data_IF_057604101013
#
_entry.id   IF_057604101013
#
_cell.length_a   1.000
_cell.length_b   1.000
_cell.length_c   1.000
_cell.angle_alpha   90.00
_cell.angle_beta   90.00
_cell.angle_gamma   90.00
#
_symmetry.space_group_name_H-M   'P 1'
#
loop_
_entity.id
_entity.type
_entity.pdbx_description
1 polymer ?
#
# COMPACT_ATOMS: atom_id res chain seq x y z
N UNK A 1 5.31 9.28 13.18
CA UNK A 1 5.61 8.85 14.48
C UNK A 1 4.49 9.72 15.20
N UNK A 2 3.10 8.52 15.66
CA UNK A 2 2.32 9.35 16.81
C UNK A 2 2.38 8.66 17.95
N UNK A 3 2.09 9.30 18.63
CA UNK A 3 1.86 8.53 20.34
C UNK A 3 0.74 8.28 20.55
N UNK A 4 0.94 7.18 20.59
CA UNK A 4 -0.60 6.26 20.78
C UNK A 4 -1.02 6.51 22.64
N UNK A 5 -0.08 5.87 23.44
CA UNK A 5 -0.52 6.01 24.88
C UNK A 5 1.01 6.56 25.73
N UNK A 6 1.39 6.80 27.12
CA UNK A 6 2.48 7.49 27.49
C UNK A 6 3.39 6.87 27.25
N UNK A 7 3.83 5.43 26.91
CA UNK A 7 4.82 4.28 26.72
C UNK A 7 4.87 3.86 25.56
N UNK A 8 3.98 4.30 24.92
CA UNK A 8 3.57 3.87 23.56
C UNK A 8 3.63 4.60 22.00
N UNK A 9 4.74 4.40 21.02
CA UNK A 9 4.34 4.84 19.84
C UNK A 9 4.71 4.13 18.69
N UNK A 10 3.28 4.57 17.46
CA UNK A 10 3.37 4.12 16.22
C UNK A 10 4.73 4.76 15.48
N UNK A 11 5.17 3.98 14.97
CA UNK A 11 6.42 4.43 13.94
C UNK A 11 6.23 3.83 12.96
N UNK A 12 6.44 4.43 11.43
CA UNK A 12 6.29 3.75 10.34
C UNK A 12 7.21 4.41 9.17
N UNK A 13 7.57 4.00 8.11
CA UNK A 13 8.02 4.17 7.23
C UNK A 13 7.20 4.23 5.61
N UNK A 14 6.58 5.44 4.64
CA UNK A 14 6.54 4.76 3.25
C UNK A 14 7.24 5.23 2.57
N UNK A 15 7.43 4.14 1.82
CA UNK A 15 8.50 4.67 0.36
C UNK A 15 7.63 4.21 -1.34
N UNK A 16 7.20 4.97 -1.95
CA UNK A 16 6.09 4.64 -2.83
C UNK A 16 6.87 3.62 -3.81
N UNK A 17 5.37 2.50 -4.60
CA UNK A 17 6.69 1.68 -5.67
C UNK A 17 7.30 1.80 -6.49
N UNK A 18 7.26 3.29 -7.17
CA UNK A 18 7.97 3.59 -8.45
C UNK A 18 9.25 4.48 -8.03
N UNK A 19 9.93 3.65 -6.64
CA UNK A 19 11.40 3.48 -6.92
C UNK A 19 12.20 3.03 -8.28
N UNK A 20 13.22 3.63 -8.69
CA UNK A 20 14.39 3.00 -9.77
C UNK A 20 15.33 1.84 -9.31
N UNK A 21 15.32 1.56 -8.11
CA UNK A 21 16.53 1.14 -7.72
C UNK A 21 16.35 -0.14 -7.45
N UNK A 22 16.40 -1.61 -7.99
CA UNK A 22 15.82 -2.74 -7.53
C UNK A 22 16.61 -3.04 -6.32
N UNK A 23 17.46 -2.67 -5.77
CA UNK A 23 18.26 -2.68 -4.22
C UNK A 23 17.54 -2.21 -3.58
N UNK A 24 16.58 -1.57 -3.79
CA UNK A 24 16.19 -0.79 -2.57
C UNK A 24 15.22 -1.63 -1.32
N UNK A 25 15.57 -1.74 -0.42
CA UNK A 25 15.03 -2.66 0.53
C UNK A 25 14.02 -1.43 1.82
N UNK A 26 13.09 -1.39 1.74
CA UNK A 26 12.41 -0.35 2.27
C UNK A 26 12.55 -0.91 4.38
N UNK A 27 12.48 -1.95 4.30
CA UNK A 27 12.94 -2.79 5.57
C UNK A 27 13.76 -1.48 6.08
N UNK A 28 14.99 -2.10 5.23
CA UNK A 28 16.61 -1.81 5.93
C UNK A 28 16.49 -0.20 6.17
N UNK A 29 15.78 0.53 5.04
CA UNK A 29 15.65 1.59 5.28
C UNK A 29 14.76 1.92 6.33
N UNK A 30 13.70 1.35 6.49
CA UNK A 30 12.94 1.84 8.05
C UNK A 30 14.16 1.73 9.46
N UNK A 31 14.48 0.43 9.33
CA UNK A 31 15.77 0.29 10.37
C UNK A 31 16.52 1.92 10.58
N UNK A 32 17.25 1.74 9.45
CA UNK A 32 18.32 3.29 8.95
C UNK A 32 17.18 3.99 9.78
N UNK A 33 16.45 4.84 9.13
CA UNK A 33 15.48 5.67 9.98
C UNK A 33 15.57 6.03 10.91
N UNK A 34 14.94 4.89 11.91
CA UNK A 34 15.45 4.91 13.63
C UNK A 34 16.50 5.11 14.15
N UNK A 35 17.58 5.37 13.51
CA UNK A 35 19.27 5.59 14.44
C UNK A 35 19.06 7.35 14.12
N UNK A 36 17.88 7.79 13.37
CA UNK A 36 18.35 9.38 12.82
C UNK A 36 18.28 10.10 14.33
N UNK A 37 18.62 10.70 14.62
CA UNK A 37 18.63 11.79 16.31
C UNK A 37 16.90 11.87 16.95
N UNK A 38 16.41 12.82 15.84
CA UNK A 38 14.71 13.26 16.15
C UNK A 38 14.47 11.66 16.52
N UNK A 39 14.44 10.46 15.88
CA UNK A 39 14.11 9.15 16.14
C UNK A 39 14.05 8.29 17.28
N UNK A 40 15.79 8.10 17.13
CA UNK A 40 16.45 7.34 18.46
C UNK A 40 16.33 8.33 19.78
N UNK A 41 16.18 9.33 19.78
CA UNK A 41 16.12 9.82 21.04
C UNK A 41 14.89 9.28 22.23
N UNK A 42 13.41 9.19 21.23
CA UNK A 42 12.50 8.73 21.56
C UNK A 42 12.36 7.16 21.86
N UNK A 43 12.99 6.25 20.74
CA UNK A 43 13.03 4.65 20.93
C UNK A 43 13.98 4.35 21.85
N UNK A 44 15.34 4.49 22.35
CA UNK A 44 16.16 4.49 23.33
C UNK A 44 15.39 4.02 24.37
N UNK A 45 16.31 2.83 24.80
CA UNK A 45 15.90 1.84 25.58
C UNK A 45 14.39 1.34 25.46
N UNK A 46 13.56 1.52 24.46
CA UNK A 46 12.05 1.25 24.12
C UNK A 46 12.06 -0.41 23.25
N UNK A 47 11.09 -1.21 23.29
CA UNK A 47 11.03 -1.93 22.56
C UNK A 47 10.02 -2.14 21.33
N UNK A 48 10.57 -2.99 20.20
CA UNK A 48 9.43 -3.44 19.24
C UNK A 48 7.99 -4.47 19.72
N UNK A 49 7.28 -3.80 20.25
CA UNK A 49 5.83 -4.44 20.61
C UNK A 49 5.31 -5.34 19.28
N UNK A 50 5.18 -4.70 18.38
CA UNK A 50 4.51 -5.16 16.99
C UNK A 50 5.36 -4.89 15.75
N UNK A 51 4.95 -5.30 14.59
CA UNK A 51 5.53 -5.60 13.96
C UNK A 51 4.44 -5.93 12.13
N UNK A 52 4.27 -4.56 11.26
CA UNK A 52 3.71 -5.26 10.19
C UNK A 52 4.50 -4.20 8.56
N UNK A 53 3.88 -4.88 7.87
CA UNK A 53 3.57 -3.96 6.26
C UNK A 53 2.56 -3.98 5.59
N UNK A 54 2.28 -2.87 4.83
CA UNK A 54 0.82 -2.82 3.80
C UNK A 54 1.18 -2.30 3.13
N UNK A 55 0.74 -2.21 2.04
CA UNK A 55 0.84 -1.47 0.47
C UNK A 55 -0.32 -0.27 0.70
N UNK A 56 -0.70 0.90 0.47
CA UNK A 56 -1.41 1.42 0.41
C UNK A 56 -1.38 2.32 -0.94
N UNK A 57 -3.11 2.44 -1.27
CA UNK A 57 -3.24 3.21 -2.88
C UNK A 57 -2.42 4.38 -2.54
N UNK A 58 -1.44 4.80 -3.95
CA UNK A 58 -1.23 5.82 -3.56
C UNK A 58 -1.45 7.00 -5.47
N UNK A 59 -2.09 6.49 -6.05
CA UNK A 59 -2.18 7.04 -7.34
C UNK A 59 -3.79 7.86 -7.33
N UNK A 60 -4.15 8.16 -6.15
CA UNK A 60 -4.84 9.93 -6.37
C UNK A 60 -6.47 9.23 -7.12
N UNK A 61 -6.90 10.33 -6.92
CA UNK A 61 -8.15 10.64 -8.41
C UNK A 61 -8.40 10.16 -9.62
N UNK A 62 -6.59 9.83 -10.09
CA UNK A 62 -6.97 9.83 -11.32
C UNK A 62 -6.71 8.29 -11.80
N UNK A 63 -6.58 7.54 -10.51
CA UNK A 63 -6.94 5.96 -10.31
C UNK A 63 -7.82 5.26 -9.68
N UNK A 64 -9.11 5.92 -9.49
CA UNK A 64 -10.12 5.90 -9.05
C UNK A 64 -10.60 5.08 -10.15
N UNK A 65 -11.42 4.05 -10.40
CA UNK A 65 -12.31 3.64 -11.87
C UNK A 65 -13.70 4.48 -11.74
N UNK A 66 -13.66 4.75 -13.08
CA UNK A 66 -14.87 5.46 -13.25
C UNK A 66 -16.11 5.00 -13.06
N UNK A 67 -16.18 3.74 -12.77
CA UNK A 67 -17.51 2.36 -11.78
C UNK A 67 -17.01 1.65 -10.85
N UNK A 68 -17.69 1.71 -10.13
CA UNK A 68 -17.38 0.79 -8.51
C UNK A 68 -18.45 0.11 -8.69
N UNK A 69 -19.57 -0.12 -9.24
CA UNK A 69 -20.52 -1.11 -9.28
C UNK A 69 -20.64 -1.58 -9.87
N UNK A 70 -21.19 -3.12 -10.08
CA UNK A 70 -21.68 -3.85 -11.28
C UNK A 70 -22.90 -4.69 -10.89
N UNK A 71 -23.08 -5.00 -11.72
CA UNK A 71 -24.54 -6.78 -11.02
C UNK A 71 -23.95 -7.61 -9.81
N UNK A 72 -24.60 -7.09 -8.86
CA UNK A 72 -23.94 -8.12 -8.01
C UNK A 72 -22.72 -7.68 -7.50
N UNK A 73 -22.12 -6.85 -7.70
CA UNK A 73 -20.77 -6.17 -6.68
C UNK A 73 -21.12 -5.04 -6.48
N UNK A 74 -19.86 -4.16 -5.83
CA UNK A 74 -19.48 -3.21 -5.32
C UNK A 74 -18.21 -3.36 -4.56
N UNK A 75 -17.36 -2.10 -4.76
CA UNK A 75 -16.37 -2.26 -4.48
C UNK A 75 -16.22 -0.51 -3.68
N UNK A 76 -15.28 -0.87 -2.33
CA UNK A 76 -15.32 -0.20 -1.71
C UNK A 76 -14.03 -0.18 -0.93
N UNK A 77 -13.90 1.29 -0.29
CA UNK A 77 -12.55 1.78 0.51
C UNK A 77 -11.48 1.22 -0.25
N UNK A 78 -10.48 1.32 0.10
CA UNK A 78 -9.03 1.27 -0.76
C UNK A 78 -9.04 -0.07 -2.22
N UNK A 79 -9.91 -1.02 -1.60
CA UNK A 79 -9.60 -1.44 -3.12
C UNK A 79 -10.54 -0.74 -4.20
N UNK A 80 -10.93 0.55 -4.15
CA UNK A 80 -11.17 1.42 -5.37
C UNK A 80 -10.41 2.63 -5.17
N UNK A 81 -9.25 2.58 -4.61
CA UNK A 81 -8.57 3.69 -4.50
C UNK A 81 -8.58 4.45 -3.50
N UNK A 82 -9.96 5.18 -2.89
CA UNK A 82 -9.95 5.97 -1.54
C UNK A 82 -9.13 6.49 -1.01
N UNK A 83 -8.21 6.79 -0.90
CA UNK A 83 -6.70 7.66 0.01
C UNK A 83 -6.19 8.48 -0.69
N UNK A 84 -6.39 9.63 0.50
CA UNK A 84 -5.64 10.91 -0.23
C UNK A 84 -4.02 11.04 0.46
N UNK A 85 -2.89 10.69 -0.17
CA UNK A 85 -1.77 10.56 0.20
C UNK A 85 -1.16 11.49 0.73
N UNK A 86 -1.44 12.88 0.36
CA UNK A 86 -0.33 13.58 1.12
C UNK A 86 -1.03 13.91 2.28
N UNK A 87 -2.94 13.51 3.17
CA UNK A 87 -2.95 13.73 4.38
C UNK A 87 -2.46 12.51 4.85
N UNK A 88 -2.72 11.27 4.11
CA UNK A 88 -2.15 9.92 4.78
C UNK A 88 -3.67 9.28 4.90
N UNK A 89 -4.51 9.74 4.70
CA UNK A 89 -6.03 9.22 5.37
C UNK A 89 -6.90 8.46 3.99
N UNK A 90 -7.18 7.09 4.57
CA UNK A 90 -8.17 6.24 3.99
C UNK A 90 -9.22 6.10 4.69
N UNK A 91 -9.15 5.76 5.56
CA UNK A 91 -10.24 4.83 6.41
C UNK A 91 -11.94 5.75 6.63
N UNK A 92 -11.55 7.11 6.66
CA UNK A 92 -13.25 7.85 6.77
C UNK A 92 -13.81 7.75 5.31
N UNK A 93 -12.52 7.90 4.55
CA UNK A 93 -12.59 7.58 2.75
C UNK A 93 -13.66 5.66 2.86
N UNK A 94 -13.19 5.25 3.35
CA UNK A 94 -13.70 3.99 3.20
C UNK A 94 -14.66 3.46 4.43
N UNK A 95 -14.94 4.02 5.74
CA UNK A 95 -16.01 3.79 5.96
C UNK A 95 -17.19 4.64 5.43
N UNK A 96 -17.18 5.58 5.17
CA UNK A 96 -18.12 6.32 3.90
C UNK A 96 -18.46 5.87 2.79
N UNK A 97 -17.73 5.37 2.29
CA UNK A 97 -17.90 4.33 0.73
C UNK A 97 -19.11 3.16 1.30
N UNK A 98 -18.14 2.28 2.60
CA UNK A 98 -19.01 0.99 2.66
C UNK A 98 -20.66 1.52 3.46
N UNK A 99 -20.47 3.13 4.02
CA UNK A 99 -22.37 3.41 4.16
C UNK A 99 -23.06 3.54 2.86
N UNK A 100 -22.41 4.45 1.59
CA UNK A 100 -22.81 4.54 0.62
C UNK A 100 -23.41 2.78 -0.07
N UNK A 101 -22.17 2.22 -0.03
CA UNK A 101 -22.64 1.04 -0.26
C UNK A 101 -23.73 0.34 0.24
N UNK A 102 -24.18 0.14 1.20
CA UNK A 102 -25.11 -0.33 2.09
C UNK A 102 -26.24 0.31 1.89
N UNK A 103 -26.43 1.57 1.92
CA UNK A 103 -27.48 2.27 1.36
C UNK A 103 -27.97 1.58 -0.24
N UNK A 104 -27.64 1.61 -1.60
CA UNK A 104 -26.95 1.37 -2.40
C UNK A 104 -27.83 -0.23 -2.56
N UNK A 105 -27.48 -1.29 -1.63
CA UNK A 105 -27.44 -2.48 -1.88
C UNK A 105 -29.01 -2.84 -0.84
N UNK A 106 -28.71 -2.03 0.01
CA UNK A 106 -30.15 -2.18 0.85
C UNK A 106 -31.67 -1.83 -0.25
N UNK A 107 -31.65 -0.84 -0.68
CA UNK A 107 -32.58 0.01 -1.59
C UNK A 107 -32.63 -1.02 -3.08
N UNK A 108 -31.75 -2.02 -3.36
CA UNK A 108 -31.69 -2.98 -4.43
C UNK A 108 -32.51 -4.24 -3.75
N UNK A 109 -32.26 -4.45 -3.05
CA UNK A 109 -32.61 -5.70 -2.51
C UNK A 109 -34.22 -5.36 -1.93
N UNK A 110 -34.81 -4.48 -2.05
CA UNK A 110 -36.18 -3.78 -1.43
C UNK A 110 -36.60 -4.45 -2.50
N UNK A 111 -36.32 -4.17 -3.90
CA UNK A 111 -37.18 -4.71 -4.98
C UNK A 111 -36.54 -5.46 -6.02
N UNK A 112 -35.43 -6.24 -5.07
CA UNK A 112 -35.35 -7.22 -5.81
C UNK A 112 -34.33 -7.17 -7.26
N UNK A 113 -33.70 -6.41 -7.53
CA UNK A 113 -32.38 -5.68 -8.30
C UNK A 113 -31.12 -5.53 -7.87
N UNK A 114 -30.57 -6.43 -8.18
CA UNK A 114 -29.44 -6.24 -7.54
C UNK A 114 -28.72 -5.85 -9.31
N UNK A 115 -29.26 -5.65 -10.16
CA UNK A 115 -28.56 -5.09 -11.30
C UNK A 115 -27.75 -4.02 -11.21
N UNK A 116 -26.57 -3.81 -12.26
CA UNK A 116 -25.23 -2.69 -12.11
C UNK A 116 -26.25 -1.37 -12.39
N UNK A 117 -27.46 -1.34 -13.07
CA UNK A 117 -27.91 0.23 -13.00
C UNK A 117 -28.90 0.38 -12.09
N UNK A 118 -28.98 0.06 -11.23
CA UNK A 118 -29.97 -0.26 -9.76
C UNK A 118 -28.52 0.19 -8.83
N UNK A 119 -27.47 -0.62 -8.65
CA UNK A 119 -26.31 -0.88 -7.72
C UNK A 119 -25.30 0.73 -8.56
N UNK A 120 -25.39 1.06 -9.55
CA UNK A 120 -24.62 2.34 -10.00
C UNK A 120 -25.39 3.52 -9.08
N UNK A 121 -26.32 3.25 -8.14
CA UNK A 121 -26.37 4.79 -7.34
C UNK A 121 -25.26 4.78 -6.24
N UNK A 122 -24.91 3.52 -5.78
CA UNK A 122 -23.54 4.28 -4.89
C UNK A 122 -22.48 4.71 -5.64
N UNK A 123 -22.29 4.68 -7.38
CA UNK A 123 -20.86 5.28 -8.02
C UNK A 123 -21.67 6.77 -7.97
N UNK A 124 -22.85 7.28 -8.07
CA UNK A 124 -23.22 8.66 -8.23
C UNK A 124 -22.90 8.97 -6.71
N UNK A 125 -23.17 8.62 -5.35
CA UNK A 125 -23.31 9.05 -3.95
C UNK A 125 -21.97 8.82 -3.37
N UNK A 126 -20.79 8.18 -4.17
CA UNK A 126 -19.28 8.44 -3.87
C UNK A 126 -19.14 9.64 -4.44
N UNK A 127 -19.66 10.13 -6.28
CA UNK A 127 -18.96 10.96 -6.68
C UNK A 127 -19.51 12.23 -6.05
N UNK A 128 -21.00 12.47 -5.67
CA UNK A 128 -21.10 13.49 -5.11
C UNK A 128 -20.64 13.96 -3.54
N UNK A 129 -20.05 12.52 -2.78
CA UNK A 129 -19.57 13.38 -1.93
C UNK A 129 -18.13 13.83 -1.67
N UNK A 130 -17.68 14.12 -0.26
CA UNK A 130 -16.25 14.22 0.15
C UNK A 130 -15.65 13.98 -0.37
N UNK A 131 -15.16 12.53 -0.64
CA UNK A 131 -14.47 11.33 -1.10
C UNK A 131 -13.57 11.72 -2.42
N UNK A 132 -14.92 12.03 -3.10
CA UNK A 132 -14.23 12.50 -4.56
C UNK A 132 -13.81 13.88 -4.52
N UNK A 133 -14.48 15.03 -4.01
CA UNK A 133 -14.30 16.20 -3.84
C UNK A 133 -12.21 16.63 -3.30
N UNK A 134 -12.06 15.73 -2.47
CA UNK A 134 -10.53 15.95 -1.53
C UNK A 134 -10.24 15.49 -1.96
N UNK A 135 -9.91 14.07 -3.03
CA UNK A 135 -9.35 13.52 -3.62
C UNK A 135 -8.78 14.30 -5.10
N UNK A 136 -10.03 15.16 -5.77
CA UNK A 136 -9.97 15.89 -6.68
C UNK A 136 -8.99 16.83 -6.43
N UNK A 137 -9.07 17.70 -5.04
CA UNK A 137 -8.47 19.23 -4.30
C UNK A 137 -7.10 18.80 -4.22
N UNK A 138 -5.96 17.07 -4.31
CA UNK A 138 -5.09 16.68 -4.33
C UNK A 138 -4.69 16.01 -5.35
N UNK A 139 -4.95 15.85 -6.39
CA UNK A 139 -4.85 14.79 -7.43
C UNK A 139 -3.47 14.91 -8.27
N UNK A 140 -2.86 16.18 -7.72
CA UNK A 140 -1.29 16.01 -8.43
C UNK A 140 -0.14 16.44 -7.33
N UNK A 141 -1.05 16.47 -5.98
CA UNK A 141 0.20 17.02 -5.05
C UNK A 141 1.80 15.84 -4.81
N UNK A 142 1.35 14.74 -5.03
CA UNK A 142 2.44 13.45 -4.89
C UNK A 142 3.22 13.21 -6.33
N UNK A 143 1.83 13.52 -7.27
CA UNK A 143 2.86 13.85 -8.53
C UNK A 143 3.69 15.02 -9.13
N UNK A 144 3.41 16.09 -7.99
CA UNK A 144 4.87 17.16 -8.27
C UNK A 144 5.75 17.27 -7.49
N UNK A 145 6.14 16.02 -7.29
CA UNK A 145 7.83 15.86 -6.53
C UNK A 145 8.36 15.00 -7.15
N UNK A 146 8.11 14.45 -8.66
CA UNK A 146 8.48 14.12 -9.91
C UNK A 146 9.82 14.91 -10.58
N UNK A 147 9.43 16.17 -10.39
CA UNK A 147 10.42 17.62 -10.38
C UNK A 147 11.21 17.53 -9.90
N UNK A 148 11.31 16.64 -8.30
CA UNK A 148 12.20 16.83 -7.60
C UNK A 148 12.20 17.70 -6.12
N UNK A 149 12.74 17.31 -4.71
CA UNK A 149 11.94 17.50 -3.61
C UNK A 149 11.50 19.10 -3.75
N UNK A 150 12.56 20.23 -4.22
CA UNK A 150 12.33 21.58 -3.77
C UNK A 150 11.44 22.20 -4.91
N UNK A 151 11.47 21.56 -6.17
CA UNK A 151 10.72 22.39 -7.11
C UNK A 151 8.88 21.77 -6.48
N UNK A 152 8.84 20.37 -6.51
CA UNK A 152 7.55 19.70 -5.99
C UNK A 152 7.16 20.34 -4.61
N UNK A 153 8.15 20.70 -3.65
CA UNK A 153 7.73 21.58 -2.46
C UNK A 153 6.90 23.04 -2.92
N UNK A 154 7.78 23.87 -3.59
CA UNK A 154 7.28 24.75 -4.46
C UNK A 154 5.60 24.45 -5.03
N UNK A 155 5.40 23.80 -5.59
CA UNK A 155 4.06 23.70 -6.10
C UNK A 155 3.36 22.87 -5.66
N UNK A 156 3.57 21.82 -4.30
CA UNK A 156 2.64 21.14 -3.47
C UNK A 156 2.34 22.80 -2.55
N UNK A 157 2.77 23.42 -2.19
CA UNK A 157 2.60 24.93 -1.65
C UNK A 157 2.12 25.49 -2.46
N UNK A 158 1.58 25.88 -3.62
CA UNK A 158 1.10 26.63 -4.57
C UNK A 158 -0.37 25.66 -4.53
N UNK A 159 -0.25 24.23 -4.92
CA UNK A 159 -1.83 23.85 -4.84
C UNK A 159 -2.47 23.92 -3.58
N UNK A 160 -1.72 23.51 -2.15
CA UNK A 160 -2.49 24.02 -0.89
C UNK A 160 -3.00 25.19 -1.14
N UNK A 161 -2.65 26.06 -1.86
CA UNK A 161 -3.25 27.40 -1.42
C UNK A 161 -4.38 28.00 -2.20
N UNK A 162 -4.47 27.07 -3.15
CA UNK A 162 -5.45 27.16 -4.23
C UNK A 162 -7.03 25.95 -4.49
N UNK A 163 -6.60 25.21 -3.63
CA UNK A 163 -7.19 23.93 -3.73
C UNK A 163 -7.12 23.06 -4.62
N UNK A 164 -5.78 22.67 -5.53
CA UNK A 164 -5.08 21.88 -6.63
C UNK A 164 -5.84 22.76 -7.97
N UNK A 165 -5.97 23.86 -8.18
CA UNK A 165 -6.46 24.87 -9.26
C UNK A 165 -5.37 24.88 -9.91
N UNK A 166 -4.15 25.29 -9.24
CA UNK A 166 -3.15 26.17 -9.78
C UNK A 166 -1.38 25.56 -9.10
N UNK A 167 -0.93 24.96 -10.09
CA UNK A 167 -1.23 24.10 -11.34
C UNK A 167 -2.00 23.55 -11.02
N UNK A 168 -2.92 23.46 -12.11
CA UNK A 168 -4.10 22.61 -12.19
C UNK A 168 -4.82 21.35 -13.45
N UNK A 169 -3.33 21.18 -14.15
CA UNK A 169 -3.32 20.30 -15.59
C UNK A 169 -3.20 18.90 -14.97
N UNK A 170 -3.34 17.64 -15.65
CA UNK A 170 -3.13 16.44 -14.99
C UNK A 170 -1.86 16.22 -16.00
N UNK A 171 -1.12 15.80 -14.71
CA UNK A 171 0.29 15.29 -14.39
C UNK A 171 0.31 13.81 -14.71
N UNK A 172 1.15 13.35 -15.42
CA UNK A 172 1.08 12.06 -15.94
C UNK A 172 1.68 11.09 -15.21
N UNK A 173 1.17 9.92 -14.72
CA UNK A 173 1.34 8.59 -14.12
C UNK A 173 1.50 7.17 -14.68
N UNK A 174 2.35 6.84 -14.67
CA UNK A 174 2.73 5.66 -14.90
C UNK A 174 2.54 4.40 -14.35
N UNK A 175 2.79 2.93 -14.85
CA UNK A 175 2.44 2.06 -13.74
C UNK A 175 3.56 1.35 -13.01
N UNK A 176 3.43 1.63 -11.49
CA UNK A 176 4.65 1.44 -11.02
C UNK A 176 5.22 -0.04 -11.44
N UNK A 177 4.50 -0.97 -12.30
CA UNK A 177 5.24 -2.30 -12.57
C UNK A 177 5.98 -1.78 -13.78
N UNK A 178 5.42 -0.57 -14.60
CA UNK A 178 6.22 -0.04 -15.83
C UNK A 178 7.41 0.77 -15.59
N UNK A 179 7.15 1.18 -14.49
CA UNK A 179 8.88 2.01 -14.13
C UNK A 179 9.97 1.26 -14.15
N UNK A 180 10.96 1.64 -15.09
CA UNK A 180 12.17 0.83 -15.57
C UNK A 180 12.94 0.73 -14.01
N UNK A 181 14.00 -0.24 -14.08
CA UNK A 181 14.21 -0.38 -12.42
C UNK A 181 15.78 -1.02 -12.71
N UNK A 182 16.85 -0.59 -11.69
CA UNK A 182 17.77 -1.05 -12.18
C UNK A 182 18.80 -1.38 -10.77
N UNK A 183 19.09 -2.57 -11.04
CA UNK A 183 19.95 -3.09 -9.65
C UNK A 183 21.15 -2.41 -9.28
N UNK A 184 21.54 -1.81 -8.37
CA UNK A 184 22.28 -1.23 -7.57
C UNK A 184 23.40 -2.54 -7.07
N UNK A 185 24.55 -3.05 -7.69
CA UNK A 185 25.42 -4.19 -7.26
C UNK A 185 25.90 -3.80 -5.46
N UNK A 186 25.53 -4.94 -4.74
CA UNK A 186 26.15 -5.06 -3.56
C UNK A 186 25.23 -4.56 -2.07
N UNK A 187 24.18 -4.15 -2.56
CA UNK A 187 22.97 -4.14 -1.60
C UNK A 187 22.84 -5.66 -0.76
N UNK A 188 22.36 -5.30 0.33
CA UNK A 188 21.96 -6.70 0.78
C UNK A 188 20.53 -6.55 1.25
N UNK A 189 19.46 -7.57 1.28
CA UNK A 189 18.20 -7.44 1.98
C UNK A 189 18.18 -7.36 3.73
N UNK A 190 17.67 -6.58 4.03
CA UNK A 190 17.72 -6.14 5.38
C UNK A 190 17.18 -7.88 6.23
N UNK A 191 17.60 -7.86 7.78
CA UNK A 191 17.29 -9.08 8.45
C UNK A 191 15.76 -8.48 8.86
N UNK A 192 14.72 -9.59 8.57
CA UNK A 192 13.56 -9.21 9.05
C UNK A 192 12.71 -10.40 10.08
N UNK A 193 13.52 -11.71 10.16
CA UNK A 193 12.95 -12.37 11.10
C UNK A 193 12.20 -11.83 12.46
N UNK A 194 12.66 -10.76 12.80
CA UNK A 194 11.93 -10.49 14.47
C UNK A 194 10.86 -9.86 13.97
N UNK A 195 10.47 -8.63 12.72
CA UNK A 195 9.79 -8.40 12.33
C UNK A 195 8.05 -9.41 11.88
N UNK A 196 8.77 -10.61 11.26
CA UNK A 196 7.69 -11.59 10.84
C UNK A 196 6.94 -12.33 12.36
N UNK A 197 8.26 -12.30 13.25
CA UNK A 197 7.64 -12.94 14.73
C UNK A 197 6.97 -11.59 15.28
N UNK A 198 6.61 -10.90 15.27
CA UNK A 198 6.32 -9.54 16.18
C UNK A 198 5.36 -8.93 14.97
N UNK A 199 4.78 -9.89 13.87
CA UNK A 199 3.79 -9.49 13.35
C UNK A 199 2.76 -10.36 13.56
N UNK A 200 2.98 -11.50 14.57
CA UNK A 200 2.26 -12.96 15.08
C UNK A 200 1.78 -13.40 14.00
N UNK A 201 2.61 -13.86 13.00
CA UNK A 201 2.37 -14.52 12.20
C UNK A 201 2.30 -16.20 12.53
N UNK A 202 0.89 -16.71 12.43
CA UNK A 202 0.55 -17.82 12.56
C UNK A 202 0.54 -18.55 11.33
N UNK A 203 1.50 -19.00 10.23
CA UNK A 203 0.78 -19.98 9.25
C UNK A 203 1.77 -21.00 9.24
N UNK A 204 0.73 -22.26 8.90
CA UNK A 204 2.18 -23.59 9.26
C UNK A 204 2.73 -23.50 8.04
N UNK A 205 4.37 -24.60 7.65
CA UNK A 205 4.98 -24.58 6.98
C UNK A 205 4.25 -25.74 6.19
N UNK A 206 3.41 -26.21 5.95
CA UNK A 206 2.26 -26.91 4.92
C UNK A 206 1.38 -26.43 3.95
N UNK A 207 1.38 -25.04 4.29
CA UNK A 207 -0.03 -24.43 3.84
C UNK A 207 0.35 -24.33 2.40
N UNK A 208 -0.46 -24.53 1.57
CA UNK A 208 -0.79 -24.07 -0.30
C UNK A 208 0.11 -22.85 -0.11
N UNK A 209 0.98 -22.96 -1.62
CA UNK A 209 1.73 -21.76 -1.80
C UNK A 209 0.83 -20.93 -2.45
N UNK A 210 0.45 -19.54 -1.51
CA UNK A 210 -0.57 -18.51 -2.39
C UNK A 210 0.08 -17.70 -3.46
N UNK A 211 1.28 -17.62 -3.41
CA UNK A 211 2.47 -16.75 -4.76
C UNK A 211 2.71 -17.40 -5.46
N UNK A 212 1.92 -17.57 -6.36
CA UNK A 212 2.06 -17.99 -7.95
C UNK A 212 3.42 -16.90 -8.56
N UNK A 213 4.36 -17.79 -8.08
CA UNK A 213 6.00 -17.79 -8.87
C UNK A 213 5.96 -18.28 -10.13
N UNK A 214 6.68 -17.61 -11.04
CA UNK A 214 7.27 -18.26 -12.26
C UNK A 214 8.27 -19.46 -12.17
N UNK A 215 8.15 -20.09 -13.48
CA UNK A 215 9.03 -21.15 -12.81
C UNK A 215 10.97 -21.27 -12.88
N UNK A 216 11.01 -20.31 -14.22
CA UNK A 216 12.32 -19.86 -14.86
C UNK A 216 12.63 -18.27 -14.23
N UNK A 217 12.86 -17.83 -12.34
CA UNK A 217 12.70 -16.92 -12.40
C UNK A 217 14.53 -16.35 -12.25
N UNK A 218 14.77 -14.97 -13.07
CA UNK A 218 16.22 -14.90 -13.08
C UNK A 218 16.79 -14.43 -11.64
N UNK A 219 18.32 -14.84 -11.93
CA UNK A 219 18.80 -14.29 -10.50
C UNK A 219 18.63 -12.76 -10.49
N UNK A 220 18.61 -11.90 -10.92
CA UNK A 220 18.34 -10.47 -10.72
C UNK A 220 17.04 -10.09 -10.21
N UNK A 221 16.32 -11.14 -10.38
CA UNK A 221 14.50 -11.13 -10.51
C UNK A 221 14.24 -11.26 -9.40
N UNK A 222 15.09 -12.41 -8.89
CA UNK A 222 14.55 -13.25 -7.39
C UNK A 222 15.47 -12.24 -6.62
N UNK A 223 16.68 -11.62 -6.66
CA UNK A 223 17.54 -10.53 -5.74
C UNK A 223 16.09 -9.43 -5.63
N UNK A 224 15.73 -8.87 -6.28
CA UNK A 224 14.44 -7.79 -6.74
C UNK A 224 13.58 -8.33 -5.94
N UNK A 225 12.73 -9.30 -5.83
CA UNK A 225 12.23 -10.11 -5.02
C UNK A 225 12.55 -10.24 -3.94
N UNK A 226 13.46 -10.23 -3.06
CA UNK A 226 14.18 -10.19 -1.89
C UNK A 226 14.00 -8.73 -1.33
N UNK A 227 14.66 -7.86 -2.06
CA UNK A 227 14.90 -6.55 -1.26
C UNK A 227 13.28 -6.35 -1.38
N UNK A 228 12.49 -6.62 -2.09
CA UNK A 228 10.68 -5.64 -2.22
C UNK A 228 10.14 -6.43 -1.10
N UNK A 229 10.29 -7.56 -0.98
CA UNK A 229 9.44 -7.94 0.69
C UNK A 229 10.02 -7.58 1.97
N UNK A 230 9.43 -7.42 2.64
CA UNK A 230 9.13 -7.09 3.83
C UNK A 230 9.57 -8.06 4.69
N UNK A 231 9.27 -9.00 4.57
CA UNK A 231 9.16 -10.41 5.21
C UNK A 231 9.69 -11.40 5.06
N UNK A 232 10.95 -11.27 3.87
CA UNK A 232 11.62 -12.41 3.88
C UNK A 232 11.08 -13.64 3.33
N UNK A 233 10.32 -13.48 2.49
CA UNK A 233 9.59 -14.62 1.58
C UNK A 233 9.97 -15.25 0.87
N UNK A 234 10.88 -14.14 0.17
CA UNK A 234 11.77 -14.45 -1.17
C UNK A 234 13.61 -14.24 -0.86
N UNK A 235 14.17 -15.55 -1.23
CA UNK A 235 15.41 -15.54 -1.21
C UNK A 235 16.26 -15.98 -2.27
N UNK A 236 17.39 -15.36 -2.68
CA UNK A 236 18.44 -15.97 -3.09
C UNK A 236 18.94 -16.71 -2.74
N UNK A 237 18.82 -18.13 -3.10
CA UNK A 237 19.90 -19.24 -2.70
C UNK A 237 20.21 -19.94 -3.57
N UNK A 238 21.54 -19.99 -4.16
CA UNK A 238 22.66 -20.80 -5.18
C UNK A 238 21.82 -20.38 -6.37
N UNK A 239 21.62 -18.67 -6.63
CA UNK A 239 21.67 -18.21 -8.08
C UNK A 239 20.03 -18.94 -7.93
N UNK A 240 18.98 -19.64 -7.26
CA UNK A 240 17.67 -19.68 -7.60
C UNK A 240 16.87 -19.39 -6.83
N UNK A 241 15.55 -18.50 -6.98
CA UNK A 241 14.75 -18.10 -6.15
C UNK A 241 14.27 -19.09 -5.20
N UNK A 242 13.83 -19.22 -3.81
CA UNK A 242 13.32 -20.04 -2.72
C UNK A 242 12.03 -18.46 -2.55
N UNK A 243 11.00 -19.69 -2.42
CA UNK A 243 9.77 -18.83 -1.50
C UNK A 243 9.80 -19.85 -0.05
N UNK A 244 9.64 -19.16 1.09
CA UNK A 244 9.32 -19.19 2.19
C UNK A 244 7.94 -18.53 2.49
N UNK A 245 7.00 -19.17 1.69
CA UNK A 245 5.41 -18.55 1.78
C UNK A 245 5.22 -18.34 3.19
N UNK A 246 5.25 -18.99 4.26
CA UNK A 246 4.78 -19.11 6.26
C UNK A 246 5.02 -17.45 6.44
N UNK A 247 6.14 -17.18 5.86
CA UNK A 247 6.48 -15.46 6.31
C UNK A 247 5.34 -14.55 6.06
N UNK A 248 4.91 -14.69 4.83
CA UNK A 248 4.06 -13.57 4.36
C UNK A 248 2.99 -13.11 5.43
N UNK A 249 3.01 -11.83 4.96
CA UNK A 249 2.63 -10.90 6.11
C UNK A 249 1.25 -10.16 5.20
N UNK A 250 1.08 -10.72 4.24
CA UNK A 250 -0.02 -10.35 3.39
C UNK A 250 0.00 -8.50 2.64
N UNK A 251 1.49 -8.41 2.25
CA UNK A 251 1.53 -6.92 2.29
C UNK A 251 1.03 -6.69 1.04
N UNK A 252 1.19 -7.42 0.15
CA UNK A 252 0.59 -7.35 -1.43
C UNK A 252 1.68 -6.23 -2.42
N UNK A 253 2.93 -6.34 -1.78
CA UNK A 253 3.78 -5.28 -2.45
C UNK A 253 4.21 -6.24 -3.80
N UNK A 254 4.46 -7.74 -3.69
CA UNK A 254 4.55 -7.95 -4.77
C UNK A 254 3.79 -8.50 -5.59
N UNK A 255 2.46 -8.57 -5.42
CA UNK A 255 1.74 -8.40 -6.33
C UNK A 255 1.27 -7.41 -7.44
N UNK A 256 1.73 -6.17 -6.89
CA UNK A 256 1.92 -4.74 -7.77
C UNK A 256 3.32 -5.48 -8.78
N UNK A 257 4.55 -5.84 -7.96
CA UNK A 257 5.58 -5.32 -9.05
C UNK A 257 6.28 -6.81 -9.23
N UNK A 258 5.57 -7.85 -9.36
CA UNK A 258 6.11 -9.40 -8.97
C UNK A 258 5.19 -10.12 -8.76
N UNK A 259 5.30 -11.57 -7.74
CA UNK A 259 4.46 -12.56 -7.95
C UNK A 259 2.94 -12.25 -7.52
N UNK A 260 2.15 -13.28 -8.46
CA UNK A 260 0.66 -13.04 -7.93
C UNK A 260 0.66 -13.34 -6.52
N UNK A 261 -0.12 -12.63 -6.39
CA UNK A 261 -0.91 -13.37 -4.61
C UNK A 261 -2.52 -13.74 -4.78
N UNK A 262 -2.71 -14.55 -3.98
CA UNK A 262 -3.86 -15.67 -3.99
C UNK A 262 -3.93 -15.47 -2.27
N UNK A 263 -5.31 -15.31 -2.10
CA UNK A 263 -5.95 -15.38 -0.58
C UNK A 263 -5.45 -16.91 -0.43
N UNK A 264 -5.02 -17.10 0.71
CA UNK A 264 -4.50 -18.33 1.40
C UNK A 264 -5.45 -18.75 2.46
N UNK A 265 -5.87 -20.22 2.90
CA UNK A 265 -6.61 -20.58 3.62
C UNK A 265 -6.82 -19.91 4.95
N UNK A 266 -7.88 -19.76 5.38
CA UNK A 266 -8.71 -18.46 6.30
C UNK A 266 -8.13 -19.06 7.61
N UNK A 267 -7.59 -17.81 8.61
CA UNK A 267 -7.40 -17.52 9.76
C UNK A 267 -5.45 -18.03 9.71
N UNK A 268 -4.99 -18.02 8.41
CA UNK A 268 -3.33 -17.93 8.51
C UNK A 268 -3.10 -16.58 8.28
N UNK A 269 -1.49 -16.44 8.81
CA UNK A 269 -1.55 -14.97 8.18
C UNK A 269 -0.91 -13.99 9.77
N UNK A 270 -0.49 -13.05 9.47
CA UNK A 270 -0.24 -11.65 10.63
C UNK A 270 -1.65 -11.70 11.48
N UNK A 271 -1.31 -11.73 12.29
CA UNK A 271 -2.39 -11.49 13.82
C UNK A 271 -2.16 -10.14 14.25
N UNK A 272 -2.02 -9.11 13.86
CA UNK A 272 -1.98 -8.02 14.39
C UNK A 272 -2.75 -7.59 15.22
N UNK A 273 -2.60 -6.66 16.50
CA UNK A 273 -3.36 -6.12 17.50
C UNK A 273 -3.23 -5.34 17.79
N UNK A 274 -2.49 -4.24 17.68
CA UNK A 274 -2.05 -2.90 18.39
C UNK A 274 -2.01 -1.93 16.65
N UNK A 275 -1.99 -2.40 15.71
CA UNK A 275 -2.14 -1.75 14.21
C UNK A 275 -3.37 -1.40 13.69
#
# INVERSE_FOLDING_TARGET
MYPLEPNLVALGLVVGLDYRDAGLDVHALFQRMKLHPMFRRVLEGGEMVEWGAKTIPEGGYYSVPARRAGEGVVIVGDSAGFVDVPSLKGIHYAMQSGIFAARAIFAALEVHDPSAARLGEYDRLVNDSFIMKDLYRTRNMRLAFKDGFYVGGVKATVMTATGGRFPGGKIGMESDAEVERQLTPGARPGVTADGVFKSGNATRDTIPIHLVVGKDVPAAVAEFYAHLCPAGVYELAQGTLRVNAPNCVDCKATDVLGPRWTPREGGSGPKYKRM
#
